data_IF_812315588506
#
_entry.id   IF_812315588506
#
_cell.length_a   1.000
_cell.length_b   1.000
_cell.length_c   1.000
_cell.angle_alpha   90.00
_cell.angle_beta   90.00
_cell.angle_gamma   90.00
#
_symmetry.space_group_name_H-M   'P 1'
#
loop_
_entity.id
_entity.type
_entity.pdbx_description
1 polymer ?
#
# COMPACT_ATOMS: atom_id res chain seq x y z
N UNK A 1 6.21 9.57 -5.14
CA UNK A 1 6.78 8.89 -4.17
C UNK A 1 7.86 8.14 -4.05
N UNK A 2 8.61 8.11 -2.93
CA UNK A 2 10.01 7.71 -2.77
C UNK A 2 9.79 6.09 -2.42
N UNK A 3 10.84 5.25 -3.40
CA UNK A 3 10.54 3.78 -2.70
C UNK A 3 11.43 3.94 -1.57
N UNK A 4 11.41 3.15 0.24
CA UNK A 4 12.19 3.01 1.62
C UNK A 4 13.08 2.28 1.38
N UNK A 5 12.71 1.20 1.06
CA UNK A 5 13.23 -0.49 1.58
C UNK A 5 12.17 -1.46 0.63
N UNK A 6 13.38 -2.34 0.53
CA UNK A 6 12.58 -3.79 -0.44
C UNK A 6 13.19 -4.72 -0.55
N UNK A 7 12.40 -5.60 0.73
CA UNK A 7 13.26 -6.57 1.43
C UNK A 7 12.75 -8.07 0.71
N UNK A 8 13.30 -8.89 0.81
CA UNK A 8 12.82 -10.23 0.65
C UNK A 8 13.01 -11.47 1.95
N UNK A 9 11.99 -11.49 2.42
CA UNK A 9 11.98 -12.65 3.29
C UNK A 9 11.90 -13.71 3.00
N UNK A 10 12.74 -14.88 3.83
CA UNK A 10 12.31 -16.50 3.98
C UNK A 10 11.54 -16.76 4.90
N UNK A 11 10.42 -17.50 4.97
CA UNK A 11 9.68 -18.01 5.99
C UNK A 11 9.24 -19.50 5.76
N UNK A 12 9.42 -20.40 6.51
CA UNK A 12 8.86 -21.88 5.64
C UNK A 12 9.46 -22.20 4.33
N UNK A 13 11.10 -22.11 4.25
CA UNK A 13 11.26 -22.36 2.75
C UNK A 13 10.21 -21.74 1.72
N UNK A 14 9.33 -20.45 1.95
CA UNK A 14 8.43 -19.61 1.18
C UNK A 14 9.57 -18.06 1.41
N UNK A 15 9.26 -17.71 -0.34
CA UNK A 15 9.55 -16.10 -0.33
C UNK A 15 8.33 -14.94 -0.14
N UNK A 16 8.45 -13.76 0.65
CA UNK A 16 7.77 -12.93 0.64
C UNK A 16 8.44 -11.72 0.49
N UNK A 17 8.20 -10.71 -0.85
CA UNK A 17 8.82 -9.60 -1.15
C UNK A 17 7.73 -8.80 -0.14
N UNK A 18 8.55 -7.01 0.76
CA UNK A 18 7.75 -6.52 1.06
C UNK A 18 8.30 -5.22 0.34
N UNK A 19 7.53 -4.08 -0.43
CA UNK A 19 8.48 -2.78 -0.61
C UNK A 19 7.45 -1.96 0.03
N UNK A 20 8.36 -0.75 0.83
CA UNK A 20 8.12 0.16 1.33
C UNK A 20 7.79 1.71 0.25
N UNK A 21 6.86 2.32 0.16
CA UNK A 21 7.08 3.66 -0.34
C UNK A 21 6.41 4.92 0.90
N UNK A 22 7.19 5.56 0.74
CA UNK A 22 6.81 6.82 1.26
C UNK A 22 6.39 8.26 0.80
N UNK A 23 5.87 9.39 1.51
CA UNK A 23 5.64 10.81 0.96
C UNK A 23 4.83 10.49 0.23
N UNK A 24 3.37 10.30 0.24
CA UNK A 24 2.27 10.48 -0.82
C UNK A 24 1.43 11.74 -0.19
N UNK A 25 1.74 12.59 -0.55
CA UNK A 25 0.71 13.66 -0.73
C UNK A 25 -0.67 13.57 -1.34
N UNK A 26 -1.81 14.30 -1.03
CA UNK A 26 -3.51 14.26 -1.70
C UNK A 26 -3.24 12.81 -1.67
N UNK A 27 -3.77 12.16 -0.58
CA UNK A 27 -4.14 10.64 -0.27
C UNK A 27 -5.83 10.25 -1.18
N UNK A 28 -5.86 11.01 -1.71
CA UNK A 28 -7.68 10.07 -2.54
C UNK A 28 -7.81 10.77 -3.84
N UNK A 29 -6.20 11.37 -4.46
CA UNK A 29 -6.31 12.15 -6.02
C UNK A 29 -6.35 11.20 -6.59
N UNK A 30 -7.47 10.84 -7.96
CA UNK A 30 -7.10 10.27 -8.81
C UNK A 30 -5.84 9.38 -9.41
N UNK A 31 -5.19 10.21 -9.45
CA UNK A 31 -3.45 10.23 -9.95
C UNK A 31 -2.46 9.44 -9.54
N UNK A 32 -3.21 8.65 -8.11
CA UNK A 32 -2.77 8.57 -7.14
C UNK A 32 -2.68 7.04 -7.30
N UNK A 33 -3.79 6.44 -7.82
CA UNK A 33 -4.32 4.94 -8.11
C UNK A 33 -3.56 4.68 -9.51
N UNK A 34 -3.27 5.95 -10.26
CA UNK A 34 -2.39 5.11 -11.33
C UNK A 34 -1.12 5.86 -11.02
N UNK A 35 -0.09 6.09 -10.45
CA UNK A 35 0.88 6.32 -9.68
C UNK A 35 1.22 5.04 -9.18
N UNK A 36 0.64 4.32 -7.88
CA UNK A 36 0.05 2.99 -7.60
C UNK A 36 0.59 1.65 -8.47
N UNK A 37 -0.29 1.95 -9.28
CA UNK A 37 -0.65 0.82 -10.19
C UNK A 37 0.87 0.59 -11.08
N UNK A 38 1.24 1.52 -11.32
CA UNK A 38 2.52 1.76 -12.61
C UNK A 38 3.48 1.07 -11.50
N UNK A 39 3.91 1.49 -10.11
CA UNK A 39 4.93 1.53 -9.25
C UNK A 39 4.99 -0.17 -9.06
N UNK A 40 3.47 -1.04 -8.66
CA UNK A 40 3.38 -2.12 -8.58
C UNK A 40 3.58 -3.13 -9.58
N UNK A 41 3.33 -2.28 -10.71
CA UNK A 41 3.77 -2.90 -11.88
C UNK A 41 5.00 -2.99 -12.83
N UNK A 42 5.98 -2.08 -12.23
CA UNK A 42 7.23 -2.03 -12.61
C UNK A 42 7.96 -2.97 -11.30
N UNK A 43 7.65 -2.95 -10.33
CA UNK A 43 8.24 -3.90 -9.42
C UNK A 43 7.80 -5.45 -9.39
N UNK A 44 6.69 -5.29 -10.01
CA UNK A 44 6.95 -6.98 -10.44
C UNK A 44 7.27 -7.57 -11.61
N UNK A 45 7.85 -6.60 -12.22
CA UNK A 45 8.21 -7.09 -13.82
C UNK A 45 10.16 -7.00 -13.88
N UNK A 46 10.51 -6.71 -11.81
CA UNK A 46 11.68 -7.09 -11.62
C UNK A 46 11.99 -8.64 -11.31
N UNK A 47 13.36 -9.00 -11.99
CA UNK A 47 13.75 -10.34 -11.77
C UNK A 47 13.91 -10.49 -10.08
N UNK A 48 13.76 -10.86 -9.27
CA UNK A 48 13.80 -11.68 -8.43
C UNK A 48 14.81 -12.94 -8.27
N UNK A 49 15.70 -13.16 -7.12
CA UNK A 49 16.88 -14.55 -7.32
C UNK A 49 15.68 -15.61 -6.86
N UNK A 50 14.97 -15.66 -6.09
CA UNK A 50 13.93 -16.68 -5.50
C UNK A 50 12.56 -16.61 -6.15
N UNK A 51 11.47 -17.47 -6.40
CA UNK A 51 10.36 -16.90 -6.48
C UNK A 51 9.52 -16.78 -5.58
N UNK A 52 8.80 -15.51 -5.23
CA UNK A 52 7.78 -14.85 -4.85
C UNK A 52 6.83 -15.45 -4.42
N UNK A 53 6.41 -16.19 -3.42
CA UNK A 53 4.96 -16.47 -2.84
C UNK A 53 3.69 -15.40 -2.85
N UNK A 54 4.24 -14.31 -2.13
CA UNK A 54 3.18 -13.21 -2.24
C UNK A 54 4.23 -11.94 -2.16
N UNK A 55 4.07 -10.67 -2.56
CA UNK A 55 4.37 -9.44 -2.36
C UNK A 55 3.78 -8.52 -1.67
N UNK A 56 4.22 -7.43 -1.42
CA UNK A 56 3.16 -6.58 -0.72
C UNK A 56 3.85 -5.30 -0.57
N UNK A 57 2.78 -4.57 -0.93
CA UNK A 57 3.42 -2.85 -0.83
C UNK A 57 2.74 -2.36 0.31
N UNK A 58 3.62 -0.98 1.01
CA UNK A 58 3.00 -0.31 1.78
C UNK A 58 3.58 1.03 1.68
N UNK A 59 2.35 1.80 1.27
CA UNK A 59 2.51 2.91 0.72
C UNK A 59 1.93 4.20 1.84
N UNK A 60 2.75 4.57 2.33
CA UNK A 60 2.87 5.68 3.73
C UNK A 60 2.15 7.24 3.48
N UNK A 61 1.83 7.92 3.81
CA UNK A 61 1.14 9.13 3.55
C UNK A 61 2.07 10.33 4.38
N UNK A 62 2.41 11.21 3.69
CA UNK A 62 3.73 12.47 4.21
C UNK A 62 2.96 12.92 5.43
N UNK A 63 1.50 12.76 5.74
CA UNK A 63 0.85 13.63 6.50
C UNK A 63 0.61 13.06 7.66
N UNK A 64 0.47 13.57 8.80
CA UNK A 64 0.48 12.93 10.09
C UNK A 64 -0.88 13.34 10.89
N UNK A 65 -1.80 12.49 10.99
CA UNK A 65 -2.94 12.65 11.73
C UNK A 65 -2.67 12.61 13.50
N UNK A 66 -2.77 13.29 14.00
CA UNK A 66 -3.15 13.57 15.57
C UNK A 66 -3.92 11.97 15.95
N UNK A 67 -3.96 11.25 17.09
CA UNK A 67 -5.20 10.74 17.70
C UNK A 67 -5.75 11.08 18.90
N UNK A 68 -6.64 10.26 19.43
CA UNK A 68 -7.34 10.70 20.76
C UNK A 68 -5.96 10.71 21.79
N UNK A 69 -5.16 10.20 21.90
CA UNK A 69 -3.90 9.59 22.96
C UNK A 69 -3.18 10.74 22.58
N UNK A 70 -2.68 11.17 21.18
CA UNK A 70 -1.78 12.62 21.10
C UNK A 70 -0.70 11.95 20.60
N UNK A 71 -1.26 10.52 20.01
CA UNK A 71 0.34 10.00 18.84
C UNK A 71 0.04 10.04 18.04
N UNK A 72 1.01 10.40 16.97
CA UNK A 72 0.67 11.17 15.35
C UNK A 72 1.11 9.60 14.72
N UNK A 73 -0.35 9.40 13.96
CA UNK A 73 -0.56 7.85 13.50
C UNK A 73 -0.37 8.79 11.77
N UNK A 74 0.43 8.12 10.96
CA UNK A 74 0.53 7.92 9.34
C UNK A 74 -0.67 6.97 8.98
N UNK A 75 -1.21 7.34 7.85
CA UNK A 75 -2.13 6.66 7.28
C UNK A 75 -1.42 5.79 6.72
N UNK A 76 -1.52 4.48 6.34
CA UNK A 76 -1.18 4.15 4.99
C UNK A 76 -2.09 3.17 4.31
N UNK A 77 -1.66 2.93 3.10
CA UNK A 77 -2.73 2.02 1.95
C UNK A 77 -1.27 0.46 1.65
N UNK A 78 -1.80 -0.07 2.22
CA UNK A 78 -1.58 -1.85 1.83
C UNK A 78 -1.99 -2.60 0.70
N UNK A 79 -1.13 -2.92 0.06
CA UNK A 79 -1.57 -3.84 -1.36
C UNK A 79 -0.81 -4.77 -0.80
N UNK A 80 -1.13 -5.99 -1.18
CA UNK A 80 -1.10 -7.61 -1.20
C UNK A 80 -1.33 -7.88 -2.15
N UNK A 81 -0.57 -8.50 -3.03
CA UNK A 81 -0.64 -9.64 -4.25
C UNK A 81 -0.10 -11.14 -3.87
N UNK A 82 -0.85 -12.02 -3.92
CA UNK A 82 -1.00 -13.79 -3.78
C UNK A 82 -2.11 -14.14 -4.86
N UNK A 83 -1.49 -14.93 -5.48
CA UNK A 83 -2.27 -16.13 -6.21
C UNK A 83 -3.36 -15.32 -7.52
N UNK A 84 -2.01 -14.48 -7.75
CA UNK A 84 -2.73 -13.69 -8.91
C UNK A 84 -4.09 -12.89 -8.69
N UNK A 85 -4.19 -12.43 -7.21
CA UNK A 85 -5.06 -11.65 -6.64
C UNK A 85 -4.31 -10.29 -6.01
N UNK A 86 -4.60 -8.96 -6.23
CA UNK A 86 -4.41 -8.03 -5.56
C UNK A 86 -5.64 -7.81 -4.39
N UNK A 87 -5.28 -7.73 -2.86
CA UNK A 87 -6.07 -7.08 -1.86
C UNK A 87 -5.42 -5.94 -1.34
N UNK A 88 -6.56 -5.00 -1.04
CA UNK A 88 -6.17 -3.47 -0.77
C UNK A 88 -6.64 -3.52 1.00
N UNK A 89 -5.37 -3.00 1.40
CA UNK A 89 -5.92 -2.51 2.71
C UNK A 89 -5.84 -0.78 2.84
N UNK A 90 -6.53 0.00 3.66
CA UNK A 90 -6.21 1.42 4.62
C UNK A 90 -5.84 1.26 5.68
N UNK A 91 -5.13 1.99 6.53
CA UNK A 91 -4.73 1.87 7.78
C UNK A 91 -4.93 3.45 8.01
N UNK A 92 -5.79 3.77 8.70
CA UNK A 92 -5.97 5.16 9.33
C UNK A 92 -5.86 5.28 11.00
N UNK A 93 -6.05 6.50 10.89
CA UNK A 93 -6.41 6.51 12.58
C UNK A 93 -7.71 7.04 12.96
N UNK A 94 -8.14 6.77 14.42
CA UNK A 94 -9.48 6.60 14.72
C UNK A 94 -10.24 8.61 14.47
N UNK A 95 -9.45 9.48 14.39
CA UNK A 95 -9.71 10.94 13.72
C UNK A 95 -10.05 10.29 12.00
N UNK A 96 -9.53 10.15 11.37
CA UNK A 96 -9.27 9.92 10.33
C UNK A 96 -10.66 8.57 9.62
N UNK A 97 -10.75 7.74 10.53
CA UNK A 97 -12.24 6.88 10.77
C UNK A 97 -13.09 7.57 10.60
N UNK A 98 -13.44 8.81 11.45
CA UNK A 98 -14.62 9.59 12.05
C UNK A 98 -14.38 10.84 10.36
N UNK A 99 -13.43 10.80 9.92
CA UNK A 99 -13.45 12.13 9.19
C UNK A 99 -13.82 12.11 7.25
N UNK A 100 -12.87 10.54 6.87
CA UNK A 100 -12.57 10.46 5.53
C UNK A 100 -12.85 9.21 5.30
N UNK A 101 -13.69 7.93 6.11
CA UNK A 101 -13.75 6.81 6.12
C UNK A 101 -14.44 6.39 4.47
N UNK A 102 -15.42 6.79 4.38
CA UNK A 102 -16.02 6.77 2.96
C UNK A 102 -15.70 7.08 1.55
N UNK A 103 -14.64 8.08 1.62
CA UNK A 103 -13.56 8.13 0.41
C UNK A 103 -12.70 7.40 0.41
N UNK A 104 -11.77 7.23 1.83
CA UNK A 104 -11.16 6.21 1.88
C UNK A 104 -11.66 5.18 1.47
N UNK A 105 -12.63 4.24 1.86
CA UNK A 105 -13.14 2.87 1.46
C UNK A 105 -13.76 2.95 -0.34
N UNK A 106 -13.86 3.96 -0.55
CA UNK A 106 -14.13 4.42 -2.08
C UNK A 106 -13.33 4.11 -2.95
N UNK A 107 -12.08 5.03 -2.85
CA UNK A 107 -10.94 4.60 -3.20
C UNK A 107 -9.59 3.52 -2.88
N UNK A 108 -10.07 2.78 -1.68
CA UNK A 108 -9.73 1.14 -1.65
C UNK A 108 -10.22 0.57 -2.49
N UNK A 109 -11.23 0.32 -2.85
CA UNK A 109 -12.30 -0.35 -3.10
C UNK A 109 -11.74 -0.18 -4.92
N UNK A 110 -11.57 1.16 -5.30
CA UNK A 110 -11.66 1.18 -6.71
C UNK A 110 -10.33 0.59 -7.28
N UNK A 111 -9.03 1.08 -6.16
CA UNK A 111 -7.53 0.84 -6.46
C UNK A 111 -7.57 -0.83 -7.01
N UNK A 112 -8.31 -1.45 -6.00
CA UNK A 112 -8.14 -3.33 -5.57
C UNK A 112 -9.08 -3.69 -6.93
N UNK A 113 -10.30 -3.00 -7.61
CA UNK A 113 -10.98 -3.35 -8.90
C UNK A 113 -9.73 -3.26 -9.82
N UNK A 114 -9.18 -1.98 -9.78
CA UNK A 114 -8.65 -1.39 -11.23
C UNK A 114 -6.85 -2.40 -11.18
N UNK A 115 -7.08 -2.98 -10.08
CA UNK A 115 -5.51 -3.83 -9.82
C UNK A 115 -5.63 -5.30 -9.93
N UNK A 116 -7.03 -5.80 -9.92
CA UNK A 116 -7.44 -7.24 -10.85
C UNK A 116 -8.55 -7.32 -12.16
N UNK A 117 -8.50 -5.82 -12.83
CA UNK A 117 -8.33 -5.91 -14.30
C UNK A 117 -7.21 -6.43 -15.06
#
# INVERSE_FOLDING_TARGET
>A
MKKLFDETNEFEAKYYRTIWYGYIDNEFAPELSDEIKQLIQRDLAEKTANPIEAAHWVFYSETQAGDAIGDKVRSSIMVRHRDNKFDVHYNMSDFQFVTVFDVATNFKNQLEQDLNK
#
